data_IF_413012962361
#
_entry.id   IF_413012962361
#
_cell.length_a   1.000
_cell.length_b   1.000
_cell.length_c   1.000
_cell.angle_alpha   90.00
_cell.angle_beta   90.00
_cell.angle_gamma   90.00
#
_symmetry.space_group_name_H-M   'P 1'
#
loop_
_entity.id
_entity.type
_entity.pdbx_description
1 polymer ?
#
# COMPACT_ATOMS: atom_id res chain seq x y z
N UNK A 1 2.09 -22.86 -16.17
CA UNK A 1 1.89 -21.66 -15.67
C UNK A 1 0.12 -21.48 -15.33
N UNK A 2 0.38 -21.20 -13.37
CA UNK A 2 -0.86 -21.32 -12.72
C UNK A 2 -1.76 -20.14 -13.34
N UNK A 3 -3.19 -21.07 -13.45
CA UNK A 3 -3.97 -19.74 -13.74
C UNK A 3 -3.86 -18.52 -12.97
N UNK A 4 -4.52 -17.31 -13.14
CA UNK A 4 -4.91 -16.41 -12.38
C UNK A 4 -5.74 -15.75 -13.18
N UNK A 5 -6.94 -15.88 -12.32
CA UNK A 5 -8.42 -15.59 -12.97
C UNK A 5 -8.76 -14.26 -12.91
N UNK A 6 -8.55 -13.78 -11.48
CA UNK A 6 -8.81 -12.35 -10.63
C UNK A 6 -7.91 -11.62 -11.52
N UNK A 7 -6.86 -11.97 -11.71
CA UNK A 7 -5.92 -10.75 -12.82
C UNK A 7 -5.11 -11.23 -13.81
N UNK A 8 -5.84 -11.60 -15.23
CA UNK A 8 -5.76 -11.67 -16.45
C UNK A 8 -4.98 -10.43 -17.39
N UNK A 9 -4.19 -11.63 -18.48
CA UNK A 9 -3.78 -10.79 -19.23
C UNK A 9 -2.98 -9.71 -19.30
N UNK A 10 -3.61 -8.28 -19.55
CA UNK A 10 -3.17 -6.50 -19.72
C UNK A 10 -2.44 -6.81 -17.97
N UNK A 11 -3.36 -6.48 -17.19
CA UNK A 11 -3.58 -6.46 -15.74
C UNK A 11 -2.46 -7.50 -15.02
N UNK A 12 -2.16 -8.59 -15.52
CA UNK A 12 -1.25 -9.33 -14.86
C UNK A 12 0.43 -8.77 -15.26
N UNK A 13 0.57 -8.15 -17.00
CA UNK A 13 1.53 -7.66 -16.89
C UNK A 13 1.86 -6.30 -16.32
N UNK A 14 1.07 -5.68 -15.92
CA UNK A 14 0.98 -4.41 -15.41
C UNK A 14 1.13 -4.36 -13.51
N UNK A 15 0.68 -5.34 -13.08
CA UNK A 15 0.46 -5.20 -11.81
C UNK A 15 1.47 -6.20 -11.12
N UNK A 16 1.74 -7.42 -11.66
CA UNK A 16 2.81 -8.43 -11.03
C UNK A 16 3.95 -7.75 -12.08
N UNK A 17 4.65 -7.13 -12.43
CA UNK A 17 5.76 -6.86 -13.31
C UNK A 17 6.44 -5.55 -13.53
N UNK A 18 5.65 -4.59 -14.10
CA UNK A 18 5.71 -3.34 -14.68
C UNK A 18 5.44 -2.06 -13.45
N UNK A 19 4.56 -2.61 -12.50
CA UNK A 19 4.41 -1.77 -11.03
C UNK A 19 5.49 -2.43 -10.73
N UNK A 20 5.22 -2.87 -10.01
CA UNK A 20 6.97 -3.37 -9.01
C UNK A 20 8.09 -3.15 -9.50
N UNK A 21 8.59 -3.23 -10.76
CA UNK A 21 9.82 -2.69 -10.75
C UNK A 21 9.83 -1.55 -11.14
N UNK A 22 8.93 -0.46 -11.36
CA UNK A 22 8.36 1.04 -11.57
C UNK A 22 8.61 1.14 -10.35
N UNK A 23 8.12 0.34 -9.05
CA UNK A 23 8.04 1.09 -7.76
C UNK A 23 9.49 0.51 -6.83
N UNK A 24 9.92 -0.31 -7.29
CA UNK A 24 11.38 -0.81 -6.77
C UNK A 24 12.55 -0.07 -7.33
N UNK A 25 12.06 0.25 -8.68
CA UNK A 25 13.61 1.65 -9.13
C UNK A 25 13.52 2.67 -8.57
N UNK A 26 12.95 3.37 -8.04
CA UNK A 26 13.29 4.85 -6.92
C UNK A 26 14.27 4.12 -5.99
N UNK A 27 13.98 2.61 -4.72
CA UNK A 27 14.79 2.71 -4.21
C UNK A 27 16.17 2.55 -4.55
N UNK A 28 16.63 1.87 -5.89
CA UNK A 28 18.00 1.79 -6.04
C UNK A 28 18.54 2.98 -6.63
N UNK A 29 17.63 4.17 -6.72
CA UNK A 29 18.05 5.48 -7.31
C UNK A 29 18.29 6.33 -5.85
N UNK A 30 18.09 6.07 -4.57
CA UNK A 30 17.55 6.33 -3.75
C UNK A 30 18.67 6.27 -2.56
N UNK A 31 19.05 5.09 -2.54
CA UNK A 31 20.00 4.36 -0.99
C UNK A 31 21.08 4.27 -2.14
N UNK A 32 21.37 3.80 -3.47
CA UNK A 32 22.97 3.56 -4.14
C UNK A 32 23.20 4.43 -5.03
N UNK A 33 22.81 4.56 -6.53
CA UNK A 33 23.30 5.76 -7.08
C UNK A 33 22.21 6.19 -7.67
N UNK A 34 21.85 7.25 -8.45
CA UNK A 34 22.70 8.70 -8.19
C UNK A 34 22.65 8.91 -6.48
N UNK A 35 22.24 8.61 -5.50
CA UNK A 35 21.68 8.86 -4.00
C UNK A 35 20.58 9.47 -3.62
N UNK A 36 20.56 10.00 -2.42
CA UNK A 36 19.46 10.61 -2.10
C UNK A 36 19.36 11.94 -2.12
N UNK A 37 20.58 12.64 -2.42
CA UNK A 37 20.53 14.22 -2.55
C UNK A 37 19.83 14.29 -4.41
N UNK A 38 20.54 13.88 -5.12
CA UNK A 38 19.82 13.40 -6.61
C UNK A 38 18.53 13.37 -6.76
N UNK A 39 17.82 12.54 -6.27
CA UNK A 39 16.88 12.14 -5.78
C UNK A 39 15.90 13.39 -5.38
N UNK A 40 16.08 13.71 -4.29
CA UNK A 40 15.51 14.99 -4.10
C UNK A 40 15.36 16.13 -5.22
N UNK A 41 16.24 16.24 -5.36
CA UNK A 41 16.48 17.35 -6.49
C UNK A 41 15.62 17.04 -7.54
N UNK A 42 15.61 15.64 -7.97
CA UNK A 42 14.67 15.17 -9.41
C UNK A 42 13.06 15.64 -8.45
N UNK A 43 12.90 15.71 -7.04
CA UNK A 43 11.06 15.78 -7.29
C UNK A 43 10.75 17.17 -8.01
N UNK A 44 11.24 17.98 -8.07
CA UNK A 44 11.10 18.96 -8.65
C UNK A 44 11.82 19.42 -10.28
N UNK A 45 11.33 19.65 -11.62
CA UNK A 45 12.07 19.92 -12.62
C UNK A 45 13.01 21.28 -12.34
N UNK A 46 14.28 20.94 -12.68
CA UNK A 46 15.79 21.59 -12.41
C UNK A 46 16.68 21.67 -12.80
N UNK A 47 17.33 22.56 -13.83
CA UNK A 47 18.79 22.30 -14.09
C UNK A 47 19.87 22.98 -13.64
N UNK A 48 19.77 22.86 -12.34
CA UNK A 48 20.88 23.36 -11.40
C UNK A 48 21.30 21.79 -10.46
N UNK A 49 22.86 21.51 -10.80
CA UNK A 49 23.31 20.63 -9.87
C UNK A 49 22.67 20.33 -8.34
N UNK A 50 22.32 19.23 -7.89
CA UNK A 50 21.85 18.78 -6.82
C UNK A 50 22.49 19.17 -5.63
N UNK A 51 22.02 19.93 -4.35
CA UNK A 51 22.67 20.47 -3.50
C UNK A 51 22.97 19.11 -2.43
N UNK A 52 23.80 19.47 -1.45
CA UNK A 52 23.91 18.70 -0.38
C UNK A 52 22.61 18.83 0.61
N UNK A 53 22.05 17.72 0.75
CA UNK A 53 20.61 17.40 1.92
C UNK A 53 21.57 17.77 3.28
N UNK A 54 20.49 18.42 4.36
CA UNK A 54 20.31 18.40 5.56
C UNK A 54 20.21 16.96 6.03
N UNK A 55 20.43 16.45 7.08
CA UNK A 55 19.96 15.26 8.02
C UNK A 55 18.53 14.91 7.69
N UNK A 56 17.97 15.68 8.17
CA UNK A 56 16.70 15.43 8.34
C UNK A 56 15.61 15.35 6.82
N UNK A 57 16.23 16.31 6.03
CA UNK A 57 15.51 16.01 4.25
C UNK A 57 16.35 14.35 3.99
N UNK A 58 17.48 14.09 4.35
CA UNK A 58 18.38 13.07 4.18
C UNK A 58 17.42 11.74 4.60
N UNK A 59 17.04 11.75 5.71
CA UNK A 59 16.12 10.94 7.04
C UNK A 59 15.19 10.83 5.95
N UNK A 60 14.09 11.89 5.73
CA UNK A 60 12.78 11.43 4.82
C UNK A 60 12.86 11.12 3.91
N UNK A 61 14.36 11.10 2.53
CA UNK A 61 14.29 10.68 1.39
C UNK A 61 14.48 9.11 1.55
N UNK A 62 15.12 8.78 2.45
CA UNK A 62 15.24 7.09 2.63
C UNK A 62 13.88 6.34 3.49
N UNK A 63 13.23 7.33 4.23
CA UNK A 63 12.32 6.60 4.41
C UNK A 63 11.04 6.76 3.29
N UNK A 64 11.15 8.03 2.52
CA UNK A 64 10.63 7.23 1.14
C UNK A 64 10.90 5.87 0.24
N UNK A 65 12.48 6.31 0.11
CA UNK A 65 12.73 4.82 -0.79
C UNK A 65 11.91 3.66 0.22
N UNK A 66 11.62 3.27 1.71
CA UNK A 66 11.74 2.58 2.03
C UNK A 66 10.09 2.14 2.10
N UNK A 67 9.02 3.43 1.75
CA UNK A 67 7.56 3.05 1.25
C UNK A 67 7.80 2.68 0.05
N UNK A 68 8.36 2.97 -0.63
CA UNK A 68 8.98 2.35 -2.70
C UNK A 68 9.07 1.06 -2.41
N UNK A 69 9.90 0.68 -1.38
CA UNK A 69 10.07 -0.93 -1.69
C UNK A 69 8.97 -1.54 -0.72
N UNK A 70 8.41 -1.14 0.13
CA UNK A 70 6.98 -1.80 0.98
C UNK A 70 5.91 -2.10 -0.83
N UNK A 71 5.65 -0.67 -1.28
CA UNK A 71 4.62 -1.02 -2.58
C UNK A 71 5.52 -1.98 -3.42
N UNK A 72 6.53 -1.98 -3.67
CA UNK A 72 6.99 -3.33 -4.62
C UNK A 72 6.88 -4.73 -3.95
N UNK A 73 7.28 -4.89 -3.11
CA UNK A 73 7.01 -6.23 -2.09
C UNK A 73 5.55 -6.28 -2.29
N UNK A 74 4.28 -5.27 -1.60
CA UNK A 74 3.12 -5.56 -1.50
C UNK A 74 2.43 -6.14 -3.38
N UNK A 75 2.91 -5.32 -4.00
CA UNK A 75 2.12 -6.25 -5.82
C UNK A 75 3.36 -7.33 -6.36
N UNK A 76 4.26 -7.52 -5.38
CA UNK A 76 5.29 -8.69 -6.01
C UNK A 76 4.86 -9.86 -5.01
N UNK A 77 5.13 -9.96 -3.52
CA UNK A 77 4.64 -10.96 -2.89
C UNK A 77 3.19 -11.02 -2.50
N UNK A 78 2.43 -10.23 -2.27
CA UNK A 78 0.74 -10.50 -2.09
C UNK A 78 0.10 -10.34 -2.70
N UNK A 79 0.20 -10.27 -4.03
CA UNK A 79 -0.44 -10.89 -5.61
C UNK A 79 0.01 -12.60 -5.78
N UNK A 80 1.26 -12.25 -5.82
CA UNK A 80 1.77 -14.00 -5.64
C UNK A 80 0.91 -15.15 -4.91
N UNK A 81 0.81 -14.44 -3.57
CA UNK A 81 0.89 -15.71 -2.53
C UNK A 81 -1.12 -15.46 -2.88
N UNK A 82 -1.76 -14.72 -3.02
CA UNK A 82 -2.86 -14.81 -3.56
C UNK A 82 -3.40 -15.24 -4.67
N UNK A 83 -2.90 -15.38 -5.71
CA UNK A 83 -2.63 -16.53 -7.07
C UNK A 83 -2.24 -17.83 -6.27
N UNK A 84 -1.61 -18.19 -5.33
CA UNK A 84 -0.60 -19.77 -4.99
C UNK A 84 -1.39 -19.90 -3.91
N UNK A 85 -2.10 -19.27 -3.08
CA UNK A 85 -2.74 -19.84 -1.75
C UNK A 85 -4.22 -20.32 -2.08
N UNK A 86 -4.84 -19.71 -3.45
CA UNK A 86 -6.35 -19.29 -3.51
C UNK A 86 -6.39 -20.07 -4.65
N UNK A 87 -5.89 -21.24 -5.56
CA UNK A 87 -6.08 -21.90 -7.23
C UNK A 87 -7.52 -21.92 -7.39
N UNK A 88 -8.20 -22.52 -6.85
CA UNK A 88 -9.62 -22.94 -7.66
C UNK A 88 -11.02 -21.93 -6.57
N UNK A 89 -10.43 -20.22 -5.84
CA UNK A 89 -11.44 -19.33 -5.46
C UNK A 89 -11.21 -18.49 -5.94
N UNK A 90 -11.78 -17.87 -7.62
CA UNK A 90 -11.53 -16.71 -8.18
C UNK A 90 -12.27 -15.77 -7.62
N UNK A 91 -13.52 -15.78 -6.69
CA UNK A 91 -13.99 -14.72 -5.78
C UNK A 91 -13.41 -14.17 -4.63
N UNK A 92 -12.57 -15.48 -3.58
CA UNK A 92 -11.90 -14.42 -2.83
C UNK A 92 -10.32 -14.16 -3.20
N UNK A 93 -9.77 -14.56 -4.65
CA UNK A 93 -8.43 -14.05 -5.26
C UNK A 93 -9.06 -12.26 -5.45
N UNK A 94 -10.37 -12.48 -6.69
CA UNK A 94 -10.89 -11.13 -6.53
C UNK A 94 -10.74 -10.22 -5.63
N UNK A 95 -11.79 -10.55 -4.00
CA UNK A 95 -12.01 -9.70 -3.12
C UNK A 95 -10.58 -9.57 -2.47
N UNK A 96 -9.41 -10.61 -2.21
CA UNK A 96 -8.27 -9.60 -1.39
C UNK A 96 -7.20 -8.49 -2.37
N UNK A 97 -7.43 -9.00 -3.88
CA UNK A 97 -7.00 -7.88 -4.84
C UNK A 97 -7.79 -6.84 -4.78
N UNK A 98 -9.10 -6.67 -5.21
CA UNK A 98 -9.88 -5.59 -5.19
C UNK A 98 -9.62 -4.60 -3.63
N UNK A 99 -9.57 -5.21 -2.58
CA UNK A 99 -9.15 -4.32 -1.66
C UNK A 99 -7.75 -4.03 -1.38
N UNK A 100 -6.68 -4.80 -1.77
CA UNK A 100 -5.19 -4.33 -2.21
C UNK A 100 -5.06 -3.04 -3.18
N UNK A 101 -6.12 -3.19 -4.16
CA UNK A 101 -5.80 -2.17 -5.37
C UNK A 101 -6.61 -0.97 -5.45
N UNK A 102 -7.84 -1.22 -4.20
CA UNK A 102 -8.83 -0.21 -3.97
C UNK A 102 -7.89 1.08 -2.87
N UNK A 103 -6.73 0.16 -1.98
CA UNK A 103 -6.09 0.84 -0.98
C UNK A 103 -5.15 1.56 -1.56
N UNK A 104 -4.29 0.95 -2.69
CA UNK A 104 -3.59 1.69 -4.14
C UNK A 104 -3.82 2.89 -4.89
N UNK A 105 -5.35 2.66 -5.09
CA UNK A 105 -5.59 3.83 -5.76
C UNK A 105 -6.39 5.01 -5.22
N UNK A 106 -6.48 4.37 -3.97
CA UNK A 106 -6.47 5.60 -3.10
C UNK A 106 -4.83 6.87 -2.94
N UNK A 107 -4.34 5.60 -2.39
CA UNK A 107 -2.73 6.23 -2.08
C UNK A 107 -2.06 6.77 -3.55
N UNK A 108 -2.27 6.34 -4.91
CA UNK A 108 -2.68 7.11 -6.31
C UNK A 108 -3.13 8.45 -6.07
N UNK A 109 -4.61 8.08 -6.51
CA UNK A 109 -5.17 9.55 -6.27
C UNK A 109 -4.87 10.80 -5.28
N UNK A 110 -4.02 10.78 -4.02
CA UNK A 110 -3.38 11.21 -3.11
C UNK A 110 -2.06 11.41 -3.37
N UNK A 111 -1.41 10.79 -3.74
CA UNK A 111 0.11 11.02 -4.35
C UNK A 111 -0.21 11.88 -5.54
N UNK A 112 -0.89 11.69 -6.75
CA UNK A 112 -0.94 12.74 -7.72
C UNK A 112 -1.43 14.21 -7.14
N UNK A 113 -2.54 14.32 -6.10
CA UNK A 113 -2.61 15.62 -5.87
C UNK A 113 -1.44 16.33 -4.84
N UNK A 114 -0.97 15.66 -4.28
CA UNK A 114 -0.01 15.70 -3.09
C UNK A 114 1.21 16.67 -4.41
N UNK A 115 1.81 15.73 -5.38
CA UNK A 115 2.72 16.13 -6.17
C UNK A 115 2.40 17.46 -6.64
N UNK A 116 1.20 17.35 -7.85
CA UNK A 116 0.57 18.73 -8.66
C UNK A 116 0.46 19.85 -7.41
N UNK A 117 0.45 19.37 -6.06
CA UNK A 117 0.17 21.08 -5.38
C UNK A 117 1.37 21.17 -4.90
N UNK A 118 2.77 20.22 -4.63
CA UNK A 118 4.12 20.62 -4.26
C UNK A 118 4.68 21.28 -5.88
N UNK A 119 4.50 21.05 -6.95
CA UNK A 119 5.06 21.37 -8.08
C UNK A 119 4.84 23.40 -8.24
N UNK A 120 5.49 23.91 -8.46
CA UNK A 120 5.67 25.23 -9.03
C UNK A 120 4.70 25.67 -9.86
N UNK A 121 3.91 26.89 -10.25
CA UNK A 121 2.96 27.13 -10.71
C UNK A 121 3.41 27.26 -12.04
N UNK A 122 4.65 27.64 -12.26
CA UNK A 122 5.37 27.65 -14.03
C UNK A 122 5.29 26.36 -14.52
N UNK A 123 5.14 25.19 -13.88
CA UNK A 123 5.49 23.89 -14.35
C UNK A 123 4.24 23.01 -14.06
N UNK A 124 3.43 23.30 -13.07
CA UNK A 124 2.17 22.46 -13.06
C UNK A 124 1.39 22.30 -14.18
N UNK A 125 1.57 22.94 -16.02
CA UNK A 125 0.49 23.12 -16.87
C UNK A 125 1.70 22.71 -18.03
N UNK A 126 2.89 22.57 -17.85
CA UNK A 126 3.86 22.11 -19.47
C UNK A 126 4.23 21.07 -18.55
N UNK A 127 3.58 20.32 -19.40
CA UNK A 127 3.72 18.81 -19.12
C UNK A 127 5.57 18.46 -20.06
N UNK A 128 5.78 19.11 -21.04
CA UNK A 128 7.11 18.94 -21.70
C UNK A 128 7.68 19.44 -21.09
N UNK A 129 7.83 20.42 -19.85
CA UNK A 129 9.12 20.39 -19.36
C UNK A 129 9.74 19.85 -17.92
N UNK A 130 8.75 18.57 -17.63
CA UNK A 130 8.76 17.91 -16.95
C UNK A 130 10.41 17.54 -16.90
N UNK A 131 10.68 16.54 -15.91
CA UNK A 131 11.45 15.68 -15.29
C UNK A 131 11.29 13.61 -15.53
N UNK A 132 11.50 13.29 -15.77
CA UNK A 132 11.08 11.51 -15.57
C UNK A 132 10.62 11.47 -14.21
N UNK A 133 11.19 11.76 -13.29
CA UNK A 133 10.77 11.71 -11.75
C UNK A 133 9.41 12.34 -11.33
N UNK A 134 8.96 13.76 -12.32
CA UNK A 134 7.67 14.21 -12.30
C UNK A 134 6.65 13.26 -13.46
N UNK A 135 7.46 12.69 -14.14
CA UNK A 135 6.54 12.03 -15.25
C UNK A 135 5.80 10.89 -14.47
N UNK A 136 7.01 10.15 -13.78
CA UNK A 136 6.60 8.81 -13.40
C UNK A 136 5.68 9.55 -11.62
N UNK A 137 5.80 10.41 -11.11
CA UNK A 137 5.11 10.71 -10.18
C UNK A 137 3.51 11.00 -10.41
N UNK A 138 3.23 11.37 -12.12
CA UNK A 138 2.11 12.11 -12.29
C UNK A 138 1.68 11.37 -13.25
N UNK A 139 1.99 11.29 -14.61
CA UNK A 139 1.85 10.80 -16.01
C UNK A 139 1.76 8.68 -15.16
N UNK A 140 2.38 8.76 -15.17
CA UNK A 140 2.40 7.19 -14.59
C UNK A 140 1.70 6.57 -13.84
N UNK A 141 1.64 7.51 -12.31
CA UNK A 141 0.95 6.97 -11.72
C UNK A 141 -0.75 7.60 -11.93
N UNK A 142 -1.15 8.17 -12.73
CA UNK A 142 -2.77 8.64 -13.28
C UNK A 142 -2.61 7.10 -14.38
N UNK A 143 -2.14 6.98 -15.33
CA UNK A 143 -2.03 5.88 -15.86
C UNK A 143 -2.31 4.66 -15.09
N UNK A 144 -1.56 4.19 -14.11
CA UNK A 144 -1.70 3.17 -12.68
C UNK A 144 -3.37 3.20 -12.62
N UNK A 145 -3.62 4.79 -12.31
CA UNK A 145 -5.08 5.17 -11.75
C UNK A 145 -6.33 4.53 -12.61
N UNK A 146 -5.84 4.53 -13.42
CA UNK A 146 -6.89 4.82 -14.60
C UNK A 146 -6.87 3.21 -14.95
N UNK A 147 -6.31 2.16 -14.71
CA UNK A 147 -5.58 0.83 -14.69
C UNK A 147 -6.80 0.17 -13.59
N UNK A 148 -5.99 0.65 -12.83
CA UNK A 148 -7.09 0.44 -11.65
C UNK A 148 -8.75 0.10 -11.64
N UNK A 149 -9.18 1.75 -11.58
CA UNK A 149 -10.36 1.91 -12.11
C UNK A 149 -10.74 1.24 -13.00
N UNK A 150 -10.29 0.99 -14.48
CA UNK A 150 -10.90 -0.03 -15.08
C UNK A 150 -10.67 -1.60 -14.72
N UNK A 151 -10.02 -1.98 -14.20
CA UNK A 151 -10.05 -3.21 -13.68
C UNK A 151 -11.83 -3.71 -12.62
N UNK A 152 -11.70 -2.27 -11.82
CA UNK A 152 -12.97 -2.58 -11.00
C UNK A 152 -13.88 -2.07 -12.02
N UNK A 153 -14.38 -1.93 -13.03
CA UNK A 153 -15.13 -1.65 -13.68
C UNK A 153 -15.52 -3.17 -14.70
N UNK A 154 -14.21 -3.71 -14.66
CA UNK A 154 -14.21 -5.17 -14.92
C UNK A 154 -14.04 -5.36 -16.61
N UNK A 155 -13.28 -3.99 -17.23
CA UNK A 155 -12.91 -3.87 -18.76
C UNK A 155 -12.40 -4.72 -18.59
N UNK A 156 -11.98 -5.90 -20.46
CA UNK A 156 -11.41 -6.48 -20.41
C UNK A 156 -11.10 -7.82 -19.85
N UNK A 157 -11.92 -8.33 -18.47
CA UNK A 157 -11.70 -9.51 -17.62
C UNK A 157 -12.92 -9.86 -17.18
N UNK A 158 -12.99 -11.22 -16.91
CA UNK A 158 -14.49 -11.57 -16.07
C UNK A 158 -14.30 -11.40 -14.62
N UNK A 159 -15.54 -10.75 -14.27
CA UNK A 159 -15.62 -10.29 -12.75
C UNK A 159 -16.07 -11.71 -12.01
N UNK A 160 -15.87 -11.86 -11.12
CA UNK A 160 -16.29 -13.18 -9.61
C UNK A 160 -16.45 -12.24 -8.93
N UNK A 161 -16.70 -11.43 -8.03
CA UNK A 161 -17.17 -10.61 -6.84
C UNK A 161 -17.88 -9.20 -7.24
N UNK A 162 -16.97 -8.43 -7.78
CA UNK A 162 -17.18 -6.67 -7.99
C UNK A 162 -18.63 -7.08 -9.03
N UNK A 163 -19.58 -5.82 -8.88
CA UNK A 163 -21.12 -6.11 -9.91
C UNK A 163 -21.48 -7.47 -9.92
N UNK A 164 -21.35 -8.23 -9.41
CA UNK A 164 -22.11 -10.05 -9.22
C UNK A 164 -23.25 -9.55 -8.17
N UNK A 165 -24.32 -9.47 -8.34
CA UNK A 165 -25.67 -9.74 -7.23
C UNK A 165 -25.32 -10.86 -6.23
N UNK A 166 -25.39 -10.85 -5.10
CA UNK A 166 -24.99 -11.85 -3.98
C UNK A 166 -25.92 -12.61 -3.85
N UNK A 167 -25.64 -14.00 -4.36
CA UNK A 167 -26.60 -15.13 -4.62
C UNK A 167 -27.22 -15.51 -3.27
N UNK A 168 -26.23 -14.88 -2.10
CA UNK A 168 -27.20 -15.33 -0.63
C UNK A 168 -28.40 -14.73 -0.40
N UNK A 169 -28.46 -13.39 -1.19
CA UNK A 169 -29.79 -12.48 -0.74
C UNK A 169 -31.15 -13.28 -1.71
N UNK A 170 -30.53 -13.75 -2.61
CA UNK A 170 -31.38 -14.59 -3.57
C UNK A 170 -31.75 -16.14 -3.16
N UNK A 171 -31.01 -16.55 -2.69
CA UNK A 171 -31.00 -17.76 -2.25
C UNK A 171 -32.00 -17.60 -0.79
N UNK A 172 -31.95 -17.02 0.21
CA UNK A 172 -32.82 -16.75 1.66
C UNK A 172 -33.88 -16.22 1.11
N UNK A 173 -33.97 -15.13 -0.29
CA UNK A 173 -35.48 -14.70 -0.85
C UNK A 173 -36.09 -15.98 -1.35
N UNK A 174 -35.50 -16.90 -1.85
CA UNK A 174 -36.26 -18.05 -2.70
C UNK A 174 -36.21 -19.07 -1.31
N UNK A 175 -35.77 -19.15 -0.08
CA UNK A 175 -35.91 -19.78 1.06
C UNK A 175 -37.56 -19.13 1.77
N UNK A 176 -37.02 -17.92 2.04
CA UNK A 176 -38.30 -17.12 2.81
C UNK A 176 -39.63 -17.85 1.71
N UNK A 177 -39.43 -17.43 0.34
CA UNK A 177 -40.67 -17.45 -0.52
C UNK A 177 -41.29 -19.07 -0.58
N UNK A 178 -40.25 -19.96 -0.88
CA UNK A 178 -40.82 -21.57 0.00
C UNK A 178 -41.47 -21.73 0.79
N UNK A 179 -40.87 -21.02 1.99
CA UNK A 179 -41.74 -21.26 3.74
C UNK A 179 -42.63 -20.78 3.48
N UNK A 180 -42.90 -19.45 2.99
CA UNK A 180 -44.36 -19.08 2.74
C UNK A 180 -45.07 -19.64 1.72
N UNK A 181 -45.04 -20.56 0.66
CA UNK A 181 -45.48 -21.40 0.10
C UNK A 181 -45.57 -22.48 0.59
N UNK A 182 -45.11 -22.98 1.50
CA UNK A 182 -45.37 -24.25 2.46
C UNK A 182 -46.90 -24.92 3.13
N UNK A 183 -47.66 -23.61 3.04
CA UNK A 183 -49.08 -23.85 4.05
C UNK A 183 -50.40 -24.70 2.44
N UNK A 184 -49.59 -23.70 1.85
CA UNK A 184 -50.31 -23.72 0.41
C UNK A 184 -50.19 -25.16 -0.26
N UNK A 185 -48.77 -25.12 -0.59
CA UNK A 185 -48.94 -26.72 -1.29
C UNK A 185 -49.05 -28.02 -0.18
N UNK A 186 -49.25 -27.65 1.10
CA UNK A 186 -49.88 -28.74 2.17
C UNK A 186 -51.16 -28.47 1.79
N UNK A 187 -52.22 -27.55 1.70
CA UNK A 187 -53.26 -27.38 1.65
C UNK A 187 -53.73 -28.05 -0.03
N UNK A 188 -53.00 -27.37 -0.92
CA UNK A 188 -53.17 -28.04 -2.70
C UNK A 188 -53.35 -29.53 -2.73
N UNK A 189 -51.96 -30.29 -1.90
CA UNK A 189 -51.85 -31.37 -1.62
C UNK A 189 -53.08 -32.51 -0.65
N UNK A 190 -53.92 -31.59 0.19
CA UNK A 190 -55.27 -32.25 0.94
C UNK A 190 -56.14 -32.03 -0.50
N UNK A 191 -56.40 -31.60 -1.14
CA UNK A 191 -57.64 -31.20 -2.11
C UNK A 191 -56.94 -32.05 -3.42
N UNK A 192 -55.63 -32.80 -3.47
CA UNK A 192 -55.58 -33.83 -4.47
C UNK A 192 -55.40 -35.18 -4.21
N UNK A 193 -56.20 -35.38 -3.13
CA UNK A 193 -55.80 -36.84 -3.20
C UNK A 193 -57.33 -37.51 -3.50
N UNK A 194 -56.68 -38.50 -4.98
CA UNK A 194 -57.93 -39.36 -5.47
C UNK A 194 -58.66 -39.92 -4.17
N UNK A 195 -59.80 -39.89 -4.77
CA UNK A 195 -60.99 -40.82 -3.24
C UNK A 195 -60.40 -42.44 -3.59
N UNK A 196 -60.26 -43.18 -2.86
CA UNK A 196 -59.50 -44.41 -2.92
C UNK A 196 -61.27 -45.22 -3.01
N UNK A 197 -61.28 -45.84 -4.26
CA UNK A 197 -62.31 -46.82 -4.52
C UNK A 197 -61.88 -47.83 -3.75
N UNK A 198 -62.66 -48.85 -2.94
CA UNK A 198 -62.42 -49.73 -1.88
C UNK A 198 -62.08 -50.95 -2.77
N UNK A 199 -61.14 -51.26 -2.76
CA UNK A 199 -60.35 -53.28 -3.28
C UNK A 199 -61.12 -54.14 -2.52
N UNK A 200 -62.11 -54.77 -3.01
CA UNK A 200 -62.35 -55.75 -2.73
C UNK A 200 -61.26 -56.66 -1.90
N UNK A 201 -61.33 -57.47 -0.50
CA UNK A 201 -60.88 -58.00 -0.29
C UNK A 201 -60.22 -60.41 -0.98
N UNK A 202 -59.42 -60.24 -1.31
CA UNK A 202 -58.73 -61.46 -1.65
C UNK A 202 -57.62 -61.71 -0.68
N UNK A 203 -58.02 -63.14 -0.54
CA UNK A 203 -56.94 -63.49 1.04
C UNK A 203 -56.28 -64.19 -0.13
N UNK A 204 -54.75 -63.55 0.11
CA UNK A 204 -53.55 -64.39 -0.26
C UNK A 204 -52.83 -64.98 0.98
N UNK A 205 -52.37 -66.13 0.61
CA UNK A 205 -51.31 -66.82 1.73
C UNK A 205 -49.94 -66.36 1.92
N UNK A 206 -49.41 -67.01 3.28
CA UNK A 206 -48.53 -66.62 3.76
C UNK A 206 -47.05 -67.79 2.90
N UNK A 207 -46.23 -66.55 2.21
CA UNK A 207 -45.09 -67.14 1.71
C UNK A 207 -44.03 -67.03 2.85
N UNK A 208 -43.39 -67.99 3.29
CA UNK A 208 -42.07 -67.92 4.18
C UNK A 208 -40.54 -67.06 4.18
N UNK A 209 -40.47 -66.03 5.44
CA UNK A 209 -39.42 -65.66 5.15
C UNK A 209 -37.76 -66.11 4.64
N UNK A 210 -36.78 -65.85 3.97
CA UNK A 210 -35.56 -66.13 4.11
C UNK A 210 -34.73 -65.93 5.26
N UNK A 211 -33.95 -66.76 5.61
CA UNK A 211 -33.04 -66.54 6.89
C UNK A 211 -31.67 -65.52 6.32
N UNK A 212 -31.82 -64.70 7.39
CA UNK A 212 -30.33 -63.84 7.04
C UNK A 212 -28.66 -64.50 7.91
N UNK A 213 -27.63 -64.36 6.96
CA UNK A 213 -26.65 -64.89 7.89
C UNK A 213 -26.09 -63.96 9.01
N UNK A 214 -25.11 -64.39 10.04
CA UNK A 214 -24.79 -63.34 11.01
C UNK A 214 -23.89 -62.63 10.67
N UNK A 215 -24.02 -61.35 11.02
CA UNK A 215 -23.08 -60.18 10.94
C UNK A 215 -22.38 -60.12 11.79
N UNK A 216 -20.95 -60.07 11.85
CA UNK A 216 -19.90 -59.93 12.82
C UNK A 216 -20.15 -58.58 13.04
N UNK A 217 -19.90 -58.60 14.86
CA UNK A 217 -19.56 -57.29 15.28
C UNK A 217 -18.17 -56.85 15.48
N UNK A 218 -18.35 -55.59 14.75
CA UNK A 218 -17.43 -54.68 15.25
C UNK A 218 -17.95 -54.24 16.32
N UNK A 219 -17.13 -53.78 17.56
CA UNK A 219 -17.09 -52.80 18.67
C UNK A 219 -16.67 -51.47 17.92
N UNK A 220 -17.59 -51.17 17.31
CA UNK A 220 -17.70 -49.57 17.09
C UNK A 220 -17.88 -48.61 18.50
N UNK A 221 -16.81 -48.17 19.39
CA UNK A 221 -17.21 -47.43 20.35
C UNK A 221 -17.99 -46.33 20.15
N UNK A 222 -19.44 -46.90 20.82
CA UNK A 222 -20.14 -45.53 20.62
C UNK A 222 -20.35 -44.18 21.86
N UNK A 223 -19.75 -43.19 21.10
CA UNK A 223 -19.49 -41.66 21.94
C UNK A 223 -20.83 -41.42 22.30
N UNK A 224 -20.90 -41.14 23.39
CA UNK A 224 -22.57 -40.99 24.20
C UNK A 224 -22.91 -39.68 23.09
N UNK A 225 -24.20 -39.99 22.55
CA UNK A 225 -24.94 -38.92 21.63
C UNK A 225 -24.77 -37.05 22.23
N UNK A 226 -25.42 -37.14 23.88
CA UNK A 226 -24.93 -36.22 24.99
C UNK A 226 -23.51 -35.20 24.36
N UNK A 227 -22.33 -35.71 24.39
CA UNK A 227 -20.97 -35.65 24.51
C UNK A 227 -20.93 -34.75 22.61
N UNK A 228 -21.44 -35.26 21.77
CA UNK A 228 -21.48 -34.79 20.23
C UNK A 228 -22.23 -33.75 20.52
N UNK A 229 -23.41 -33.75 20.86
CA UNK A 229 -24.52 -32.77 20.72
C UNK A 229 -24.15 -31.16 21.35
N UNK A 230 -23.38 -31.53 22.55
CA UNK A 230 -22.43 -30.07 23.42
C UNK A 230 -20.80 -29.98 22.96
N UNK A 231 -20.90 -30.88 21.81
CA UNK A 231 -19.58 -30.26 21.52
C UNK A 231 -19.76 -29.31 20.22
N UNK A 232 -20.81 -29.58 19.57
CA UNK A 232 -21.52 -28.75 18.47
C UNK A 232 -22.31 -27.87 18.71
N UNK A 233 -22.58 -27.35 19.85
CA UNK A 233 -23.74 -26.78 20.54
C UNK A 233 -21.93 -25.49 21.19
N UNK A 234 -20.91 -25.45 21.34
CA UNK A 234 -19.95 -25.52 21.36
C UNK A 234 -18.91 -24.55 20.27
N UNK A 235 -19.07 -25.16 19.18
CA UNK A 235 -18.51 -24.90 18.01
C UNK A 235 -19.69 -23.73 17.51
N UNK A 236 -20.77 -24.41 17.43
CA UNK A 236 -21.34 -23.33 16.45
C UNK A 236 -21.95 -22.02 17.06
N UNK A 237 -21.82 -21.95 18.53
CA UNK A 237 -21.86 -20.61 19.43
C UNK A 237 -20.28 -19.85 19.18
N UNK A 238 -19.09 -20.32 18.56
CA UNK A 238 -17.71 -19.78 18.15
C UNK A 238 -17.73 -19.44 17.31
N UNK A 239 -18.84 -19.35 16.11
CA UNK A 239 -18.62 -19.43 14.59
C UNK A 239 -19.83 -18.37 13.86
N UNK A 240 -20.78 -18.26 15.13
CA UNK A 240 -21.80 -17.46 14.88
C UNK A 240 -21.48 -15.75 14.71
N UNK A 241 -21.01 -15.15 13.80
CA UNK A 241 -21.16 -13.57 14.17
C UNK A 241 -22.01 -12.68 14.88
N UNK A 242 -21.32 -12.50 15.31
CA UNK A 242 -23.04 -11.26 16.48
C UNK A 242 -23.33 -9.94 15.09
N UNK A 243 -24.88 -9.80 15.71
CA UNK A 243 -25.57 -9.24 14.84
C UNK A 243 -24.84 -7.90 14.53
N UNK A 244 -23.88 -7.28 15.37
CA UNK A 244 -23.30 -6.37 14.84
C UNK A 244 -22.22 -6.14 14.08
N UNK A 245 -21.61 -7.58 13.63
CA UNK A 245 -20.24 -7.73 13.00
C UNK A 245 -21.19 -8.17 11.57
N UNK A 246 -22.61 -8.41 11.84
CA UNK A 246 -22.96 -8.82 10.21
C UNK A 246 -23.50 -7.45 9.79
N UNK A 247 -23.75 -6.55 10.50
CA UNK A 247 -24.20 -4.80 10.24
C UNK A 247 -22.87 -4.02 9.39
N UNK A 248 -21.80 -4.54 10.16
CA UNK A 248 -20.39 -3.82 9.67
C UNK A 248 -19.81 -4.84 8.67
N UNK A 249 -19.79 -5.87 7.84
CA UNK A 249 -20.11 -6.36 7.03
C UNK A 249 -20.86 -6.06 5.95
N UNK A 250 -21.81 -5.75 5.92
CA UNK A 250 -22.96 -5.67 5.36
C UNK A 250 -22.87 -4.18 4.61
N UNK A 251 -21.86 -3.00 5.58
CA UNK A 251 -22.03 -1.67 4.79
C UNK A 251 -20.73 -1.52 4.26
N UNK A 252 -19.76 -2.49 3.94
CA UNK A 252 -18.37 -2.18 3.70
C UNK A 252 -18.65 -3.21 2.14
N UNK A 253 -20.10 -3.66 1.65
CA UNK A 253 -20.31 -4.61 0.79
C UNK A 253 -20.78 -3.84 -0.83
N UNK A 254 -20.98 -2.38 -0.47
CA UNK A 254 -21.30 -1.51 -1.69
C UNK A 254 -19.99 -1.49 -2.36
N UNK A 255 -19.94 -1.30 -4.00
CA UNK A 255 -19.10 -0.55 -5.01
C UNK A 255 -18.33 0.74 -4.33
N UNK A 256 -17.28 1.10 -4.34
CA UNK A 256 -16.48 2.51 -3.88
C UNK A 256 -17.15 3.17 -4.28
N UNK A 257 -18.05 3.55 -4.30
CA UNK A 257 -18.68 5.45 -4.34
C UNK A 257 -18.27 5.75 -3.64
N UNK A 258 -17.97 5.41 -2.10
CA UNK A 258 -17.55 6.35 -1.09
C UNK A 258 -15.53 6.03 -1.86
N UNK A 259 -14.74 6.00 -2.48
CA UNK A 259 -13.83 6.29 -2.73
C UNK A 259 -14.07 7.21 -3.90
N UNK A 260 -14.52 7.19 -4.74
CA UNK A 260 -15.03 8.65 -5.64
C UNK A 260 -15.28 9.44 -5.27
N UNK A 261 -16.46 9.28 -4.35
CA UNK A 261 -16.58 10.93 -3.16
C UNK A 261 -15.79 11.06 -2.21
N UNK A 262 -14.69 10.22 -1.64
CA UNK A 262 -13.94 10.86 -0.92
C UNK A 262 -12.89 11.79 -2.08
N UNK A 263 -12.51 10.75 -3.14
CA UNK A 263 -11.60 11.82 -4.12
C UNK A 263 -11.89 12.83 -4.15
N UNK A 264 -13.16 13.14 -4.93
CA UNK A 264 -13.70 14.54 -4.68
C UNK A 264 -13.81 15.19 -3.98
N UNK A 265 -14.25 15.17 -2.68
CA UNK A 265 -13.84 15.84 -1.48
C UNK A 265 -12.51 16.26 -0.73
N UNK A 266 -11.36 15.32 -1.40
CA UNK A 266 -9.98 15.84 -1.02
C UNK A 266 -9.49 16.62 -1.68
N UNK A 267 -10.08 16.59 -3.06
CA UNK A 267 -9.67 17.53 -3.62
C UNK A 267 -10.39 19.06 -3.82
N UNK A 268 -11.65 19.27 -3.43
CA UNK A 268 -12.34 19.85 -3.05
C UNK A 268 -11.91 21.14 -1.67
N UNK A 269 -11.36 19.70 -0.98
CA UNK A 269 -10.75 20.44 0.36
C UNK A 269 -9.21 20.97 0.38
N UNK A 270 -8.13 20.47 -0.39
CA UNK A 270 -7.19 20.76 -0.64
C UNK A 270 -7.49 22.38 -1.71
N UNK A 271 -8.06 22.23 -2.65
CA UNK A 271 -8.58 23.34 -3.62
C UNK A 271 -9.01 24.80 -2.48
N UNK A 272 -9.71 24.49 -1.28
CA UNK A 272 -10.06 25.10 -0.97
C UNK A 272 -8.96 25.86 0.09
N UNK A 273 -7.84 25.44 0.66
CA UNK A 273 -6.76 25.40 1.33
C UNK A 273 -5.63 26.33 0.89
N UNK A 274 -5.70 26.30 0.01
CA UNK A 274 -4.79 26.91 -1.21
C UNK A 274 -5.51 28.36 -1.67
N UNK A 275 -6.35 28.64 -1.66
CA UNK A 275 -7.30 29.77 -2.24
C UNK A 275 -6.81 30.88 -0.77
N UNK A 276 -6.60 29.93 0.51
CA UNK A 276 -6.75 30.85 1.56
C UNK A 276 -5.03 31.30 1.86
N UNK A 277 -4.08 30.38 1.09
CA UNK A 277 -2.76 31.05 0.95
C UNK A 277 -2.23 31.83 -0.05
N UNK A 278 -3.14 32.47 -0.80
CA UNK A 278 -2.36 33.30 -1.13
C UNK A 278 -2.27 34.64 -0.42
N UNK A 279 -1.03 35.04 -0.56
CA UNK A 279 -0.57 36.08 -0.21
C UNK A 279 -1.67 37.37 -0.64
N UNK A 280 -2.06 37.83 0.39
CA UNK A 280 -3.26 39.36 0.10
C UNK A 280 -1.24 40.42 -0.13
N UNK A 281 -1.43 41.11 -1.43
CA UNK A 281 -0.67 41.57 -1.41
C UNK A 281 -1.18 43.13 -0.49
N UNK A 282 -0.71 43.21 0.51
CA UNK A 282 -0.68 44.50 1.41
C UNK A 282 0.57 45.11 0.92
N UNK A 283 0.19 46.51 0.17
CA UNK A 283 1.07 47.31 -0.10
C UNK A 283 1.93 47.44 0.56
N UNK A 284 2.86 47.38 0.98
CA UNK A 284 4.26 47.19 1.71
C UNK A 284 5.12 48.72 0.67
N UNK A 285 4.57 49.70 0.59
CA UNK A 285 5.40 51.03 0.01
C UNK A 285 5.84 52.06 1.32
N UNK A 286 4.93 52.02 2.92
CA UNK A 286 5.73 53.16 3.91
C UNK A 286 5.85 52.64 4.93
N UNK A 287 6.37 51.20 4.72
CA UNK A 287 7.21 51.18 6.83
C UNK A 287 8.51 50.87 7.23
N UNK A 288 9.04 50.68 6.21
CA UNK A 288 10.54 49.54 6.45
C UNK A 288 11.84 50.85 5.92
N UNK A 289 11.39 51.70 5.23
CA UNK A 289 12.44 52.71 5.29
C UNK A 289 14.08 53.74 6.59
N UNK A 290 13.15 54.07 7.95
CA UNK A 290 13.82 53.66 9.06
C UNK A 290 14.43 53.17 9.69
N UNK A 291 14.04 51.65 9.26
CA UNK A 291 14.47 50.37 10.30
C UNK A 291 16.01 49.70 9.11
N UNK A 292 16.21 49.83 8.07
CA UNK A 292 16.79 49.31 6.72
C UNK A 292 18.41 50.28 7.65
N UNK A 293 17.87 51.57 7.78
CA UNK A 293 19.10 52.41 7.52
C UNK A 293 20.01 52.13 8.95
N UNK A 294 19.09 51.99 10.12
CA UNK A 294 19.65 51.60 11.30
C UNK A 294 20.92 50.32 11.00
N UNK A 295 19.80 49.35 10.83
CA UNK A 295 20.67 47.95 10.44
C UNK A 295 21.92 47.88 9.63
N UNK A 296 21.76 48.94 8.73
CA UNK A 296 23.24 49.36 8.02
C UNK A 296 24.22 50.36 8.75
N UNK A 297 23.88 50.82 9.55
CA UNK A 297 24.96 51.33 10.71
C UNK A 297 25.41 50.72 12.14
N UNK A 298 24.85 49.50 12.39
CA UNK A 298 25.40 48.64 12.89
C UNK A 298 26.23 47.80 12.80
N UNK A 299 25.76 47.10 11.60
CA UNK A 299 27.03 46.63 10.49
C UNK A 299 28.36 47.11 10.02
N UNK A 300 28.54 48.55 9.98
CA UNK A 300 29.33 49.03 9.65
C UNK A 300 30.36 49.65 10.98
N UNK A 301 29.69 49.77 12.47
CA UNK A 301 29.91 49.46 13.87
C UNK A 301 30.59 48.34 13.80
N UNK A 302 30.32 47.37 13.68
CA UNK A 302 30.44 46.36 13.93
C UNK A 302 31.80 45.65 13.22
N UNK A 303 31.92 46.10 11.48
CA UNK A 303 33.14 46.20 11.03
C UNK A 303 33.97 47.07 11.34
N UNK A 304 33.98 48.31 12.05
CA UNK A 304 35.11 48.99 12.89
C UNK A 304 35.99 48.29 13.61
N UNK A 305 35.02 47.49 14.83
CA UNK A 305 35.47 47.00 15.78
C UNK A 305 35.97 45.70 15.49
N UNK A 306 36.13 44.89 14.84
CA UNK A 306 36.49 43.90 14.25
C UNK A 306 38.34 44.13 13.27
N UNK A 307 38.11 44.91 13.19
CA UNK A 307 39.33 45.84 12.48
C UNK A 307 40.29 46.70 13.55
N UNK A 308 39.76 47.12 14.49
CA UNK A 308 40.35 47.29 15.85
C UNK A 308 41.15 45.95 16.59
N UNK A 309 40.49 44.99 16.66
CA UNK A 309 40.93 43.84 16.90
C UNK A 309 41.57 43.43 16.16
N UNK A 310 41.85 43.32 14.82
CA UNK A 310 42.91 42.52 14.06
C UNK A 310 44.20 43.54 14.33
N UNK A 311 44.48 44.39 14.82
CA UNK A 311 45.23 45.35 15.13
C UNK A 311 46.38 44.83 16.41
N UNK A 312 45.31 44.58 17.45
CA UNK A 312 45.60 44.00 18.59
C UNK A 312 45.85 43.01 18.62
N UNK A 313 45.63 41.85 18.07
CA UNK A 313 46.19 40.37 17.55
C UNK A 313 47.93 40.75 16.56
N UNK A 314 48.09 41.11 15.99
CA UNK A 314 49.01 41.64 15.17
C UNK A 314 50.25 42.39 16.06
N UNK A 315 49.70 43.46 16.95
CA UNK A 315 50.74 43.90 17.79
C UNK A 315 51.10 42.85 19.26
N UNK A 316 50.57 42.05 19.40
CA UNK A 316 50.97 40.85 20.62
C UNK A 316 51.61 40.08 20.28
N UNK A 317 52.13 40.08 18.67
CA UNK A 317 52.72 39.09 18.03
C UNK A 317 54.72 38.98 17.74
N UNK A 318 54.64 40.41 18.38
CA UNK A 318 56.18 40.84 18.66
C UNK A 318 56.82 40.83 19.70
N UNK A 319 56.36 40.00 21.23
CA UNK A 319 57.04 39.82 21.67
C UNK A 319 57.97 38.76 21.63
N UNK A 320 59.18 38.47 21.55
CA UNK A 320 60.27 37.05 22.34
C UNK A 320 59.92 36.46 23.55
N UNK A 321 59.38 35.58 23.57
CA UNK A 321 59.60 34.45 24.43
C UNK A 321 60.82 33.87 25.03
N UNK A 322 61.33 33.82 26.02
CA UNK A 322 62.56 33.31 26.42
C UNK A 322 61.97 32.04 26.99
N UNK A 323 63.40 31.69 26.30
CA UNK A 323 63.50 29.98 27.11
C UNK A 323 63.56 29.42 28.26
N UNK A 324 62.85 28.81 28.81
CA UNK A 324 62.35 27.67 29.79
C UNK A 324 62.41 26.06 29.28
N UNK A 325 63.20 24.85 30.17
CA UNK A 325 63.72 23.90 30.03
C UNK A 325 62.31 23.01 30.40
N UNK A 326 62.18 21.75 29.63
CA UNK A 326 61.86 20.38 30.79
C UNK A 326 60.82 19.87 30.85
N UNK A 327 59.71 19.27 30.63
CA UNK A 327 59.10 18.42 31.00
C UNK A 327 58.33 17.03 29.86
N UNK A 328 58.85 16.05 30.30
CA UNK A 328 58.56 14.51 29.52
C UNK A 328 57.08 14.78 29.38
N UNK A 329 56.41 13.64 28.59
CA UNK A 329 54.87 13.72 28.52
C UNK A 329 54.93 11.86 29.28
N UNK A 330 53.64 11.43 30.06
CA UNK A 330 53.71 10.09 30.19
C UNK A 330 52.84 9.50 28.97
N UNK A 331 53.39 8.69 28.76
CA UNK A 331 53.16 7.25 27.89
C UNK A 331 51.54 6.85 28.16
N UNK A 332 50.49 6.99 27.04
CA UNK A 332 49.08 6.50 26.95
C UNK A 332 49.15 4.93 26.15
N UNK A 333 49.34 4.11 26.92
CA UNK A 333 48.94 3.01 26.12
C UNK A 333 47.47 2.96 25.45
N UNK A 334 47.25 2.48 24.52
CA UNK A 334 45.65 2.55 23.95
C UNK A 334 45.73 0.70 23.50
N UNK A 335 45.03 0.20 23.55
CA UNK A 335 45.30 -1.18 23.10
C UNK A 335 44.52 -1.17 21.85
N UNK A 336 44.89 -1.42 20.64
CA UNK A 336 43.71 -2.32 19.56
C UNK A 336 43.00 -3.33 20.07
N UNK A 337 41.72 -3.85 18.90
CA UNK A 337 41.59 -5.29 18.82
C UNK A 337 41.33 -5.16 17.37
N UNK A 338 42.58 -5.66 16.90
CA UNK A 338 42.46 -6.11 15.59
C UNK A 338 40.81 -6.86 15.17
N UNK A 339 40.62 -6.96 14.10
CA UNK A 339 39.60 -7.64 12.98
C UNK A 339 39.40 -7.29 11.38
N UNK A 340 40.81 -8.00 10.72
CA UNK A 340 40.53 -7.84 9.42
C UNK A 340 40.32 -9.25 9.64
N UNK A 341 39.59 -9.74 8.09
CA UNK A 341 39.33 -10.60 7.04
C UNK A 341 37.86 -10.75 6.67
N UNK A 342 37.59 -10.61 5.72
CA UNK A 342 36.85 -11.17 4.23
C UNK A 342 37.44 -10.52 3.37
N UNK A 343 38.34 -10.79 2.79
CA UNK A 343 39.05 -10.94 1.49
C UNK A 343 37.60 -11.69 0.68
N UNK A 344 36.53 -10.70 -0.54
CA UNK A 344 36.05 -11.88 -1.60
C UNK A 344 37.13 -11.22 -2.56
N UNK A 345 38.13 -11.70 -3.54
CA UNK A 345 38.90 -11.87 -4.62
C UNK A 345 38.02 -11.81 -5.56
N UNK A 346 38.09 -11.04 -6.88
CA UNK A 346 37.66 -11.35 -8.29
C UNK A 346 38.87 -10.18 -8.95
N UNK A 347 39.54 -10.89 -9.59
CA UNK A 347 40.50 -10.25 -10.33
C UNK A 347 40.04 -10.62 -11.74
N UNK A 348 40.03 -9.39 -12.30
CA UNK A 348 39.92 -9.48 -13.82
C UNK A 348 41.02 -8.28 -14.16
N UNK A 349 42.03 -8.92 -15.49
CA UNK A 349 43.06 -8.01 -15.75
C UNK A 349 42.17 -8.01 -17.16
N UNK A 350 42.67 -6.93 -18.23
CA UNK A 350 43.30 -7.20 -19.43
C UNK A 350 42.75 -5.32 -19.88
N UNK A 351 43.27 -5.03 -21.20
CA UNK A 351 44.42 -3.75 -20.80
C UNK A 351 43.84 -2.52 -21.63
N UNK A 352 45.31 -1.83 -21.65
CA UNK A 352 45.21 -0.29 -22.41
C UNK A 352 45.29 -0.30 -23.65
N UNK A 353 45.82 0.89 -24.30
CA UNK A 353 44.97 1.12 -25.48
C UNK A 353 46.13 1.06 -26.76
N UNK A 354 45.92 0.67 -28.12
CA UNK A 354 46.80 1.05 -29.09
C UNK A 354 46.39 2.12 -29.89
N UNK A 355 47.69 3.02 -30.05
CA UNK A 355 47.63 3.84 -30.75
C UNK A 355 47.57 3.24 -32.48
N UNK A 356 47.07 4.25 -32.92
CA UNK A 356 46.93 4.64 -34.59
C UNK A 356 46.44 5.75 -34.74
#
# INVERSE_FOLDING_TARGET
>A
MSSFPALPGFYKLLFLYLEPVSTVAPVFLIWFFPGASWFHHELIPSSSVAPPLDARTTMAIWQLGNCYLLLGMLSSLVFRAVRDALPGNPRAQERILGASLCAMAIADATHIAATFAGLPSDLKYSPQSWNPTTHGNISFVIFLLLSRIAWFMGIGRTTYYYGKPDTKSNQQASLTRLERLHPLLQIASLLRTPTPLLPKHHHLPLQPRPRRPPRAMHKVRRIPWRVQHEHMRHVRRKVEPTREQRSAQQHTRRIPVPVLLIFVHLLRSTSARQRTQEPREVPIAAMHAPALARAVDDDARDALLLEERADLVHARALVPEHDDLGRRPPRMRVVLPHLADLALDVGCAVPGPSTA
#
